data_IF_573233369280
#
_entry.id   IF_573233369280
#
_cell.length_a   1.000
_cell.length_b   1.000
_cell.length_c   1.000
_cell.angle_alpha   90.00
_cell.angle_beta   90.00
_cell.angle_gamma   90.00
#
_symmetry.space_group_name_H-M   'P 1'
#
loop_
_entity.id
_entity.type
_entity.pdbx_description
1 polymer ?
#
# COMPACT_ATOMS: atom_id res chain seq x y z
N UNK A 1 -8.28 -5.16 12.93
CA UNK A 1 -8.45 -4.93 11.80
C UNK A 1 -8.58 -6.45 10.27
N UNK A 2 -9.15 -6.32 9.22
CA UNK A 2 -9.26 -7.36 8.54
C UNK A 2 -8.64 -7.64 7.02
N UNK A 3 -7.46 -6.83 7.15
CA UNK A 3 -6.31 -7.14 6.29
C UNK A 3 -6.15 -5.85 4.91
N UNK A 4 -7.17 -4.86 4.75
CA UNK A 4 -7.34 -3.70 3.97
C UNK A 4 -6.74 -2.70 4.33
N UNK A 5 -6.11 -2.20 3.21
CA UNK A 5 -5.63 -1.05 3.41
C UNK A 5 -6.42 0.12 3.95
N UNK A 6 -5.90 1.06 4.53
CA UNK A 6 -6.99 2.35 5.08
C UNK A 6 -6.28 3.42 4.85
N UNK A 7 -6.49 4.64 4.32
CA UNK A 7 -5.72 6.03 4.31
C UNK A 7 -4.93 6.16 3.20
N UNK A 8 -4.58 5.25 2.32
CA UNK A 8 -3.75 5.17 1.21
C UNK A 8 -2.81 6.61 0.56
N UNK A 9 -2.39 7.45 0.85
CA UNK A 9 -1.67 8.34 0.15
C UNK A 9 -0.16 8.34 0.18
N UNK A 10 0.26 8.83 -1.08
CA UNK A 10 1.56 8.82 -1.70
C UNK A 10 2.41 9.55 -0.68
N UNK A 11 3.79 9.06 -0.31
CA UNK A 11 4.77 9.41 0.53
C UNK A 11 5.67 10.71 -0.14
N UNK A 12 5.94 10.38 -1.51
CA UNK A 12 7.15 11.02 -2.48
C UNK A 12 5.97 10.87 -3.57
N UNK A 13 7.04 12.38 -4.48
CA UNK A 13 6.12 12.78 -6.08
C UNK A 13 6.95 13.01 -6.91
N UNK A 14 6.77 11.81 -7.60
CA UNK A 14 7.83 11.23 -9.15
C UNK A 14 7.10 11.76 -10.33
N UNK A 15 6.01 11.06 -10.62
CA UNK A 15 5.13 11.44 -11.75
C UNK A 15 3.98 10.99 -11.19
N UNK A 16 2.54 12.20 -12.06
CA UNK A 16 1.61 11.49 -11.90
C UNK A 16 0.85 10.87 -12.02
N UNK A 17 1.22 10.36 -13.18
CA UNK A 17 0.18 8.82 -13.77
C UNK A 17 1.02 7.68 -13.16
N UNK A 18 2.16 7.87 -12.83
CA UNK A 18 2.99 6.29 -11.91
C UNK A 18 2.56 6.47 -10.75
N UNK A 19 2.24 7.87 -9.61
CA UNK A 19 1.58 7.80 -8.23
C UNK A 19 0.32 7.73 -8.92
N UNK A 20 -0.48 7.88 -9.72
CA UNK A 20 -1.86 7.21 -9.83
C UNK A 20 -2.05 5.62 -9.97
N UNK A 21 -1.44 5.22 -10.63
CA UNK A 21 -1.40 3.74 -10.98
C UNK A 21 -0.80 2.90 -10.02
N UNK A 22 0.42 3.21 -8.92
CA UNK A 22 0.56 2.71 -7.98
C UNK A 22 -0.20 2.78 -6.70
N UNK A 23 -1.20 4.07 -6.63
CA UNK A 23 -2.62 3.67 -5.70
C UNK A 23 -3.40 3.14 -6.20
N UNK A 24 -3.49 3.30 -7.62
CA UNK A 24 -4.69 2.04 -7.56
C UNK A 24 -4.52 0.44 -8.01
N UNK A 25 -3.27 0.33 -8.31
CA UNK A 25 -3.10 -1.19 -7.74
C UNK A 25 -2.96 -1.78 -6.62
N UNK A 26 -2.17 -1.19 -5.25
CA UNK A 26 -2.59 -1.19 -4.27
C UNK A 26 -3.34 -1.34 -2.94
N UNK A 27 -4.82 0.01 -3.53
CA UNK A 27 -6.00 -0.46 -3.45
C UNK A 27 -6.87 -1.71 -3.60
N UNK A 28 -5.76 -2.48 -4.21
CA UNK A 28 -6.59 -3.98 -4.70
C UNK A 28 -6.11 -4.73 -3.32
N UNK A 29 -4.77 -4.36 -2.82
CA UNK A 29 -4.34 -5.55 -2.31
C UNK A 29 -4.78 -5.60 -1.15
N UNK A 30 -4.85 -7.22 -0.48
CA UNK A 30 -5.14 -7.29 0.78
C UNK A 30 -4.28 -8.08 1.95
N UNK A 31 -3.73 -7.20 2.72
CA UNK A 31 -2.66 -8.06 3.99
C UNK A 31 -3.47 -8.91 4.86
N UNK A 32 -1.91 -9.87 5.13
CA UNK A 32 -2.56 -10.55 6.51
C UNK A 32 -2.48 -9.41 7.97
N UNK A 33 -3.45 -9.54 8.33
CA UNK A 33 -3.26 -8.59 9.48
C UNK A 33 -2.39 -8.59 10.46
N UNK A 34 -1.55 -7.68 11.07
CA UNK A 34 -0.68 -7.82 12.17
C UNK A 34 -1.42 -7.86 13.31
N UNK A 35 -1.02 -9.20 14.29
CA UNK A 35 -1.28 -9.84 15.29
C UNK A 35 -0.75 -8.78 16.54
N UNK A 36 -1.09 -7.97 17.92
CA UNK A 36 -0.79 -8.07 19.11
C UNK A 36 -1.17 -9.05 19.90
N UNK A 37 -0.69 -9.46 20.86
CA UNK A 37 -0.83 -10.74 21.56
C UNK A 37 -2.58 -12.03 21.04
N UNK A 38 -2.21 -12.08 19.73
CA UNK A 38 -3.38 -12.80 19.15
C UNK A 38 -4.29 -12.29 18.11
N UNK A 39 -4.30 -10.79 18.68
CA UNK A 39 -5.68 -9.98 18.12
C UNK A 39 -4.95 -9.11 17.02
N UNK A 40 -5.86 -9.43 15.78
CA UNK A 40 -5.86 -7.99 15.07
C UNK A 40 -5.24 -6.72 15.11
N UNK A 41 -4.48 -6.09 14.92
CA UNK A 41 -4.47 -4.33 15.11
C UNK A 41 -4.23 -3.86 13.44
N UNK A 42 -4.39 -2.92 13.80
CA UNK A 42 -4.42 -1.59 12.94
C UNK A 42 -2.81 -1.54 13.33
N UNK A 43 -1.90 -0.89 12.35
CA UNK A 43 -0.22 -0.36 11.69
C UNK A 43 0.08 0.61 10.89
N UNK A 44 0.73 1.29 10.59
CA UNK A 44 1.11 1.95 9.85
C UNK A 44 2.62 1.18 8.97
N UNK A 45 2.21 1.07 7.57
CA UNK A 45 2.73 0.54 6.33
C UNK A 45 3.00 1.91 5.63
N UNK A 46 4.49 1.19 5.22
CA UNK A 46 5.52 2.02 3.85
C UNK A 46 4.73 0.85 3.00
N UNK A 47 4.69 1.09 1.56
CA UNK A 47 5.12 0.84 0.62
C UNK A 47 5.53 1.27 -0.27
N UNK A 48 6.95 0.17 -0.90
CA UNK A 48 7.66 1.04 -2.20
C UNK A 48 7.18 0.31 -3.41
N UNK A 49 6.67 0.91 -4.45
CA UNK A 49 6.60 0.31 -5.73
C UNK A 49 7.40 0.98 -7.02
N UNK A 50 7.83 -0.06 -7.68
CA UNK A 50 9.01 0.34 -8.26
C UNK A 50 8.61 0.50 -10.07
N UNK A 51 8.67 1.31 -10.69
CA UNK A 51 8.76 1.40 -12.44
C UNK A 51 9.75 1.18 -13.04
N UNK A 52 10.29 0.49 -14.31
CA UNK A 52 11.03 -0.13 -14.85
C UNK A 52 10.48 0.06 -16.08
N UNK A 53 10.74 1.00 -17.68
CA UNK A 53 10.58 0.74 -18.58
C UNK A 53 11.03 -0.55 -19.34
N UNK A 54 9.82 -1.30 -20.15
CA UNK A 54 10.22 -2.27 -20.56
C UNK A 54 11.18 -2.00 -22.14
N UNK A 55 12.29 -3.16 -22.04
CA UNK A 55 13.09 -2.56 -23.29
C UNK A 55 12.22 -3.85 -24.41
#
# INVERSE_FOLDING_TARGET
>A
ADGTLVGLHALNNVDADLTNAALEAARQWRFRPALLNNVPVEVLTEIDVQFELAQ
#
